data_IF_651585265898
#
_entry.id   IF_651585265898
#
_cell.length_a   1.000
_cell.length_b   1.000
_cell.length_c   1.000
_cell.angle_alpha   90.00
_cell.angle_beta   90.00
_cell.angle_gamma   90.00
#
_symmetry.space_group_name_H-M   'P 1'
#
loop_
_entity.id
_entity.type
_entity.pdbx_description
1 polymer ?
#
# COMPACT_ATOMS: atom_id res chain seq x y z
N UNK A 1 13.30 -3.30 -7.90
CA UNK A 1 12.35 -3.17 -8.88
C UNK A 1 12.32 -3.98 -10.21
N UNK A 2 13.02 -4.34 -10.02
CA UNK A 2 13.52 -5.83 -11.55
C UNK A 2 12.39 -6.64 -10.96
N UNK A 3 12.93 -6.75 -9.46
CA UNK A 3 12.17 -8.96 -9.49
C UNK A 3 11.70 -8.29 -8.16
N UNK A 4 10.31 -8.18 -7.94
CA UNK A 4 9.04 -7.62 -7.00
C UNK A 4 9.17 -9.05 -5.85
N UNK A 5 9.74 -9.87 -6.18
CA UNK A 5 9.70 -11.11 -4.83
C UNK A 5 10.96 -11.27 -4.47
N UNK A 6 11.90 -10.49 -4.68
CA UNK A 6 13.57 -10.04 -4.14
C UNK A 6 13.46 -8.84 -3.30
N UNK A 7 13.86 -8.74 -2.22
CA UNK A 7 14.34 -7.59 -1.65
C UNK A 7 15.42 -6.93 -2.03
N UNK A 8 15.72 -5.52 -2.05
CA UNK A 8 17.00 -4.75 -2.41
C UNK A 8 17.13 -3.72 -1.68
N UNK A 9 18.40 -3.04 -1.71
CA UNK A 9 18.35 -1.97 -0.90
C UNK A 9 17.66 -0.66 -2.05
N UNK A 10 17.05 0.27 -1.52
CA UNK A 10 16.51 1.79 -1.83
C UNK A 10 17.04 3.05 -1.20
N UNK A 11 18.65 3.81 -1.86
CA UNK A 11 18.94 4.73 -1.78
C UNK A 11 17.68 5.69 -1.69
N UNK A 12 17.37 6.38 -0.78
CA UNK A 12 16.53 7.79 -0.52
C UNK A 12 17.44 9.17 -0.28
N UNK A 13 16.83 9.79 -1.17
CA UNK A 13 18.00 11.24 -1.29
C UNK A 13 16.67 12.39 -1.35
N UNK A 14 17.03 13.54 -0.37
CA UNK A 14 16.79 14.98 -0.56
C UNK A 14 17.49 15.74 -1.35
N UNK A 15 17.20 16.39 -2.50
CA UNK A 15 18.16 17.34 -3.09
C UNK A 15 17.22 18.53 -3.63
N UNK A 16 17.82 19.82 -3.55
CA UNK A 16 17.29 20.97 -4.18
C UNK A 16 16.84 20.78 -5.49
N UNK A 17 15.92 21.31 -5.42
CA UNK A 17 14.72 21.12 -6.46
C UNK A 17 14.49 22.59 -7.14
N UNK A 18 14.99 23.68 -6.67
CA UNK A 18 14.88 25.09 -7.06
C UNK A 18 13.88 25.95 -5.77
N UNK A 19 12.37 25.47 -6.08
CA UNK A 19 11.25 25.98 -5.66
C UNK A 19 10.72 25.10 -4.54
N UNK A 20 11.43 24.15 -4.46
CA UNK A 20 11.39 23.12 -3.29
C UNK A 20 11.98 22.01 -3.68
N UNK A 21 12.06 20.86 -2.25
CA UNK A 21 12.61 19.84 -2.68
C UNK A 21 12.43 18.60 -3.50
N UNK A 22 13.22 17.95 -4.20
CA UNK A 22 13.29 17.03 -4.82
C UNK A 22 13.88 15.48 -4.26
N UNK A 23 13.07 15.14 -4.52
CA UNK A 23 12.95 13.39 -3.45
C UNK A 23 13.27 12.34 -4.91
N UNK A 24 14.32 11.93 -4.13
CA UNK A 24 14.59 10.70 -4.86
C UNK A 24 14.54 9.45 -4.04
N UNK A 25 14.17 7.98 -4.80
CA UNK A 25 14.33 6.61 -4.32
C UNK A 25 15.35 6.20 -5.97
N UNK A 26 16.43 5.85 -5.29
CA UNK A 26 17.23 4.47 -5.99
C UNK A 26 17.35 3.67 -5.71
N UNK A 27 17.37 2.44 -6.37
CA UNK A 27 17.44 1.44 -6.55
C UNK A 27 18.63 0.56 -6.70
N UNK A 28 19.48 0.03 -5.77
CA UNK A 28 20.83 -0.44 -5.60
C UNK A 28 21.06 -1.42 -7.14
N UNK A 29 19.83 -1.91 -7.73
CA UNK A 29 20.37 -3.54 -8.38
C UNK A 29 20.02 -2.33 -9.85
N UNK A 30 19.51 -1.02 -9.75
CA UNK A 30 18.89 -0.62 -11.43
C UNK A 30 19.47 1.14 -11.13
N UNK A 31 20.24 1.56 -11.09
CA UNK A 31 20.52 3.18 -10.51
C UNK A 31 20.01 3.67 -11.75
N UNK A 32 19.66 3.35 -12.99
CA UNK A 32 19.56 3.80 -14.21
C UNK A 32 17.84 4.41 -14.03
N UNK A 33 17.07 3.57 -13.76
CA UNK A 33 15.72 3.45 -12.96
C UNK A 33 15.25 4.39 -11.62
N UNK A 34 15.81 5.09 -11.51
CA UNK A 34 15.32 6.52 -9.96
C UNK A 34 14.31 6.68 -10.60
N UNK A 35 13.48 6.90 -9.33
CA UNK A 35 12.20 7.56 -8.89
C UNK A 35 12.45 8.96 -8.06
N UNK A 36 11.71 9.77 -8.88
CA UNK A 36 12.36 11.04 -8.89
C UNK A 36 10.45 12.06 -8.20
N UNK A 37 10.36 12.54 -7.71
CA UNK A 37 9.29 12.96 -7.31
C UNK A 37 9.45 14.63 -6.17
N UNK A 38 8.31 15.58 -6.02
CA UNK A 38 8.28 16.75 -5.56
C UNK A 38 7.97 16.59 -3.64
N UNK A 39 7.38 15.35 -3.50
CA UNK A 39 7.26 14.61 -1.97
C UNK A 39 8.04 13.15 -1.92
N UNK A 40 7.86 13.14 -0.66
CA UNK A 40 8.53 11.62 -0.31
C UNK A 40 6.85 10.83 -0.87
N UNK A 41 5.71 11.40 -0.17
CA UNK A 41 4.51 10.41 -0.41
C UNK A 41 4.60 10.16 -1.90
N UNK A 42 4.85 11.08 -3.15
CA UNK A 42 4.59 10.72 -4.41
C UNK A 42 5.68 9.98 -4.86
N UNK A 43 6.59 10.04 -4.17
CA UNK A 43 7.85 8.88 -4.58
C UNK A 43 7.92 7.47 -4.07
N UNK A 44 7.19 7.41 -3.07
CA UNK A 44 6.82 6.07 -2.52
C UNK A 44 5.55 5.49 -3.17
N UNK A 45 4.39 6.61 -3.40
CA UNK A 45 3.05 5.85 -4.55
C UNK A 45 4.00 5.18 -5.37
N UNK A 46 4.64 6.06 -6.41
CA UNK A 46 5.37 5.75 -7.67
C UNK A 46 6.45 4.28 -7.72
N UNK A 47 7.32 4.34 -6.25
CA UNK A 47 7.73 2.78 -6.33
C UNK A 47 6.18 1.78 -6.02
N UNK A 48 5.61 1.58 -5.23
CA UNK A 48 4.50 0.72 -5.11
C UNK A 48 3.99 0.36 -6.49
N UNK A 49 3.53 1.43 -7.12
CA UNK A 49 3.35 1.41 -8.60
C UNK A 49 3.75 0.87 -9.63
N UNK A 50 5.21 0.88 -9.43
CA UNK A 50 5.59 0.50 -10.43
C UNK A 50 6.50 -1.08 -10.11
N UNK A 51 6.41 -1.28 -8.63
CA UNK A 51 6.72 -2.75 -8.41
C UNK A 51 4.63 -3.42 -8.31
N UNK A 52 4.36 -2.92 -8.91
CA UNK A 52 3.06 -3.34 -9.15
C UNK A 52 2.50 -3.77 -10.49
N UNK A 53 3.62 -3.18 -11.30
CA UNK A 53 3.83 -3.21 -12.60
C UNK A 53 4.68 -4.33 -12.65
N UNK A 54 5.46 -4.68 -12.02
CA UNK A 54 5.90 -5.68 -12.79
C UNK A 54 5.62 -7.24 -12.01
N UNK A 55 5.21 -7.12 -11.29
CA UNK A 55 4.21 -8.05 -10.57
C UNK A 55 3.31 -9.06 -10.67
N UNK A 56 3.46 -9.86 -11.35
CA UNK A 56 2.36 -11.03 -11.65
C UNK A 56 1.43 -11.44 -11.13
N UNK A 57 1.68 -11.29 -9.70
CA UNK A 57 0.68 -11.36 -8.56
C UNK A 57 0.15 -9.81 -8.40
N UNK A 58 -0.93 -10.81 -8.15
CA UNK A 58 -2.42 -9.14 -7.25
C UNK A 58 -1.59 -9.15 -6.18
N UNK A 59 -1.77 -7.64 -6.19
CA UNK A 59 -1.50 -7.13 -4.38
C UNK A 59 -2.80 -6.12 -4.14
N UNK A 60 -2.58 -6.20 -2.65
CA UNK A 60 -4.19 -5.45 -2.52
C UNK A 60 -3.66 -4.26 -2.34
N UNK A 61 -4.47 -2.73 -2.40
CA UNK A 61 -3.69 -1.70 -2.82
C UNK A 61 -3.28 -1.13 -1.44
N UNK A 62 -1.80 -1.03 -1.01
CA UNK A 62 -1.21 -0.38 -0.23
C UNK A 62 -0.89 1.02 0.10
N UNK A 63 -1.66 1.72 1.21
CA UNK A 63 -1.25 2.94 1.72
C UNK A 63 0.32 3.34 1.19
N UNK A 64 0.45 4.27 0.83
CA UNK A 64 1.84 4.63 0.57
C UNK A 64 2.29 5.75 1.86
N UNK A 65 3.23 4.92 2.62
CA UNK A 65 4.00 5.86 3.82
C UNK A 65 5.65 6.44 3.48
N UNK A 66 5.18 7.38 2.47
CA UNK A 66 6.60 8.33 2.00
C UNK A 66 7.52 8.34 3.76
N UNK A 67 7.44 9.20 4.71
CA UNK A 67 7.99 9.46 5.44
C UNK A 67 8.66 8.68 6.43
N UNK A 68 8.09 7.55 6.64
CA UNK A 68 8.29 6.10 7.04
C UNK A 68 9.72 5.71 5.92
N UNK A 69 9.45 5.41 4.90
CA UNK A 69 9.94 4.72 3.94
C UNK A 69 11.48 5.61 3.94
N UNK A 70 11.20 6.82 3.59
CA UNK A 70 12.36 7.88 3.89
C UNK A 70 13.26 7.72 4.98
N UNK A 71 12.92 6.86 5.84
CA UNK A 71 13.39 7.39 7.65
C UNK A 71 12.87 8.67 8.37
N UNK A 72 12.98 9.61 7.32
CA UNK A 72 13.15 11.34 8.16
C UNK A 72 11.44 11.31 8.80
N UNK A 73 10.45 10.18 9.48
CA UNK A 73 9.55 10.26 10.45
C UNK A 73 9.86 9.32 11.65
N UNK A 74 11.41 8.09 11.30
CA UNK A 74 12.02 8.13 12.61
C UNK A 74 12.44 8.82 13.76
N UNK A 75 12.07 8.88 15.08
CA UNK A 75 11.99 9.97 15.78
C UNK A 75 13.45 10.40 16.25
N UNK A 76 14.46 9.30 15.88
CA UNK A 76 16.03 10.00 16.49
C UNK A 76 16.25 10.79 14.97
N UNK A 77 15.58 10.42 13.66
CA UNK A 77 16.22 11.07 12.61
C UNK A 77 15.32 12.73 12.75
N UNK A 78 14.19 12.71 13.17
CA UNK A 78 13.60 13.93 13.49
C UNK A 78 14.10 14.84 14.22
N UNK A 79 14.59 14.17 15.76
CA UNK A 79 15.12 14.81 16.48
C UNK A 79 16.85 15.26 16.15
N UNK A 80 17.26 14.61 15.19
CA UNK A 80 18.48 15.19 14.55
C UNK A 80 18.44 16.20 13.34
N UNK A 81 16.98 16.31 12.77
CA UNK A 81 17.01 17.40 11.91
C UNK A 81 16.81 18.33 12.26
N UNK A 82 16.31 18.23 13.24
CA UNK A 82 15.25 19.66 14.15
C UNK A 82 17.17 19.55 15.27
N UNK A 83 18.01 19.40 15.49
CA UNK A 83 19.27 20.22 15.62
C UNK A 83 19.93 20.67 15.10
N UNK A 84 19.56 20.28 13.30
CA UNK A 84 20.90 20.68 12.41
C UNK A 84 20.70 22.45 12.60
N UNK A 85 21.83 23.32 12.27
CA UNK A 85 21.78 24.35 12.01
C UNK A 85 20.84 25.14 11.22
N UNK A 86 20.12 26.51 11.06
CA UNK A 86 18.88 26.82 10.79
C UNK A 86 17.28 26.08 10.88
N UNK A 87 17.51 25.48 10.88
CA UNK A 87 16.50 24.62 11.65
C UNK A 87 15.24 25.54 12.10
N UNK A 88 15.78 26.44 13.13
CA UNK A 88 14.54 27.72 14.03
C UNK A 88 14.07 28.63 12.89
N UNK A 89 14.98 28.64 11.47
CA UNK A 89 14.22 29.55 10.33
C UNK A 89 13.14 28.85 10.04
N UNK A 90 12.86 27.60 9.75
CA UNK A 90 11.48 27.15 9.33
C UNK A 90 10.21 27.62 9.64
N UNK A 91 9.63 28.30 9.98
CA UNK A 91 8.47 29.45 10.90
C UNK A 91 7.59 28.40 10.52
N UNK A 92 6.70 27.92 9.71
CA UNK A 92 6.26 26.52 10.08
C UNK A 92 6.31 25.51 10.32
N UNK A 93 7.68 25.19 10.80
CA UNK A 93 7.70 24.09 11.16
C UNK A 93 7.32 23.58 12.81
N UNK A 94 6.47 22.44 12.72
CA UNK A 94 5.99 21.70 13.83
C UNK A 94 6.90 21.13 14.88
N UNK A 95 7.46 21.61 15.72
CA UNK A 95 8.30 20.86 17.27
C UNK A 95 7.87 19.82 17.52
N UNK A 96 8.82 18.95 17.20
CA UNK A 96 8.29 17.65 18.59
C UNK A 96 9.58 17.46 18.89
N UNK A 97 8.65 17.25 20.68
CA UNK A 97 9.37 16.63 21.62
C UNK A 97 10.07 15.06 21.51
N UNK A 98 11.50 15.12 21.77
CA UNK A 98 11.39 13.89 21.18
C UNK A 98 12.01 12.68 23.24
N UNK A 99 11.55 11.49 22.70
CA UNK A 99 11.36 11.04 24.12
C UNK A 99 12.04 9.88 24.31
N UNK A 100 13.11 9.86 24.68
CA UNK A 100 13.76 8.17 25.19
C UNK A 100 13.05 7.67 26.29
N UNK A 101 13.23 6.46 25.72
CA UNK A 101 12.65 4.88 26.44
C UNK A 101 13.12 4.66 27.65
N UNK A 102 12.48 4.89 28.64
CA UNK A 102 12.97 4.33 29.49
C UNK A 102 13.28 3.11 30.02
N UNK A 103 14.12 2.45 30.44
CA UNK A 103 14.67 0.90 30.42
C UNK A 103 13.26 0.95 32.11
N UNK A 104 12.36 0.29 31.55
CA UNK A 104 10.99 -0.26 32.80
C UNK A 104 9.84 -0.25 32.17
N UNK A 105 9.33 1.10 30.99
CA UNK A 105 8.35 1.15 30.04
C UNK A 105 8.46 -0.34 29.26
N UNK A 106 7.56 -1.20 29.61
CA UNK A 106 7.62 -2.22 28.86
C UNK A 106 7.07 -2.19 27.22
N UNK A 107 7.04 -0.46 26.43
CA UNK A 107 6.46 -0.77 25.34
C UNK A 107 7.93 -0.29 24.86
N UNK A 108 7.89 -1.65 23.98
CA UNK A 108 9.26 -0.82 23.05
C UNK A 108 8.29 0.20 21.57
N UNK A 109 9.19 1.29 21.22
CA UNK A 109 8.95 2.47 20.47
C UNK A 109 8.29 1.04 19.63
N UNK A 110 7.39 1.18 19.10
CA UNK A 110 7.07 0.92 17.91
C UNK A 110 6.69 1.82 16.88
N UNK A 111 8.14 1.95 16.40
CA UNK A 111 8.53 3.13 15.82
C UNK A 111 8.49 2.83 13.83
N UNK A 112 7.93 1.56 13.65
CA UNK A 112 7.35 1.15 12.13
C UNK A 112 6.47 0.27 13.16
N UNK A 113 5.10 -0.27 12.46
CA UNK A 113 3.88 -1.56 12.54
C UNK A 113 4.54 -2.26 11.32
N UNK A 114 5.07 -3.93 12.23
CA UNK A 114 5.59 -4.77 11.88
C UNK A 114 4.69 -5.37 10.73
N UNK A 115 3.67 -4.75 10.59
CA UNK A 115 2.07 -5.21 9.77
C UNK A 115 2.29 -4.51 8.47
N UNK A 116 2.68 -3.05 8.54
CA UNK A 116 2.78 -2.55 7.37
C UNK A 116 3.55 -3.28 5.88
N UNK A 117 3.10 -3.12 5.13
CA UNK A 117 3.07 -3.70 3.70
C UNK A 117 3.50 -2.87 3.00
N UNK A 118 3.80 -1.63 3.07
CA UNK A 118 4.30 -0.26 2.62
C UNK A 118 5.87 -0.30 2.57
N UNK A 119 5.98 -0.41 4.31
CA UNK A 119 7.93 -0.52 4.18
C UNK A 119 8.16 -1.67 4.82
N UNK A 120 7.65 -3.18 4.88
CA UNK A 120 8.23 -4.30 5.65
C UNK A 120 7.38 -5.04 4.26
N UNK A 121 9.34 -6.13 3.65
CA UNK A 121 8.72 -6.93 3.29
C UNK A 121 7.82 -8.35 2.98
N UNK A 122 8.13 -9.07 4.06
CA UNK A 122 7.26 -9.89 4.82
C UNK A 122 5.68 -9.28 4.74
N UNK A 123 5.38 -8.19 5.61
CA UNK A 123 4.47 -7.73 5.34
C UNK A 123 3.60 -7.54 4.02
N UNK A 124 4.73 -7.48 2.99
CA UNK A 124 4.01 -6.89 1.96
C UNK A 124 4.20 -8.49 1.23
N UNK A 125 4.68 -9.29 1.55
CA UNK A 125 4.30 -10.57 0.84
C UNK A 125 3.01 -11.50 1.19
N UNK A 126 3.11 -11.14 2.61
CA UNK A 126 1.51 -11.80 3.05
C UNK A 126 0.18 -11.08 2.39
N UNK A 127 0.58 -9.66 1.82
CA UNK A 127 -0.83 -8.70 1.18
C UNK A 127 -0.34 -9.47 -0.23
N UNK A 128 0.20 -10.23 -1.09
CA UNK A 128 -0.01 -10.80 -2.07
C UNK A 128 -1.21 -11.59 -2.05
N UNK A 129 -1.81 -11.06 -3.20
CA UNK A 129 -3.29 -12.33 -3.53
C UNK A 129 -2.57 -13.27 -3.87
N UNK A 130 -3.32 -14.97 -3.87
CA UNK A 130 -2.73 -16.20 -4.52
C UNK A 130 -3.92 -16.25 -5.49
N UNK A 131 -3.84 -16.08 -6.68
CA UNK A 131 -4.30 -16.94 -8.09
C UNK A 131 -4.09 -18.48 -7.53
N UNK A 132 -5.12 -18.92 -6.57
CA UNK A 132 -4.84 -20.25 -6.67
C UNK A 132 -5.41 -20.49 -7.98
N UNK A 133 -5.17 -20.67 -9.28
CA UNK A 133 -5.37 -21.19 -10.76
C UNK A 133 -5.95 -22.51 -10.84
N UNK A 134 -6.93 -22.66 -10.00
CA UNK A 134 -7.45 -24.29 -10.46
C UNK A 134 -8.14 -24.17 -12.23
N UNK A 135 -7.17 -24.63 -12.36
CA UNK A 135 -7.72 -25.20 -13.98
C UNK A 135 -7.94 -26.12 -13.65
N UNK A 136 -9.07 -26.84 -13.02
CA UNK A 136 -9.38 -28.08 -13.49
C UNK A 136 -9.96 -28.49 -14.95
N UNK A 137 -8.77 -28.68 -16.23
CA UNK A 137 -8.78 -29.53 -17.09
C UNK A 137 -9.39 -31.17 -16.79
N UNK A 138 -11.04 -30.69 -17.09
CA UNK A 138 -11.15 -32.05 -17.93
C UNK A 138 -12.60 -31.98 -18.75
N UNK A 139 -11.90 -32.56 -20.14
CA UNK A 139 -12.62 -32.88 -21.11
C UNK A 139 -13.38 -34.49 -21.35
N UNK A 140 -14.39 -34.09 -21.87
CA UNK A 140 -15.30 -35.50 -22.16
C UNK A 140 -16.91 -35.35 -22.11
N UNK A 141 -17.57 -34.99 -22.48
CA UNK A 141 -17.99 -35.89 -24.04
C UNK A 141 -19.18 -37.02 -24.10
N UNK A 142 -20.28 -36.42 -24.40
CA UNK A 142 -21.26 -37.36 -24.80
C UNK A 142 -22.53 -36.59 -23.85
N UNK A 143 -23.76 -36.26 -24.76
CA UNK A 143 -24.95 -36.81 -24.49
C UNK A 143 -25.78 -37.95 -25.17
N UNK A 144 -27.30 -37.88 -25.10
CA UNK A 144 -28.14 -37.85 -24.76
C UNK A 144 -29.10 -39.33 -23.64
N UNK A 145 -30.09 -38.65 -22.74
CA UNK A 145 -31.55 -39.12 -22.56
C UNK A 145 -32.26 -39.10 -21.43
N UNK A 146 -33.14 -38.36 -21.69
CA UNK A 146 -34.13 -38.50 -20.85
C UNK A 146 -35.36 -39.75 -20.82
N UNK A 147 -36.03 -39.81 -19.77
CA UNK A 147 -37.27 -39.22 -19.53
C UNK A 147 -38.11 -39.27 -17.61
N UNK A 148 -38.31 -38.67 -17.06
CA UNK A 148 -40.13 -38.82 -16.80
C UNK A 148 -40.32 -37.80 -15.71
N UNK A 149 -41.04 -36.70 -16.19
CA UNK A 149 -42.84 -36.80 -15.04
C UNK A 149 -42.80 -36.53 -13.59
N UNK A 150 -43.00 -35.63 -13.81
CA UNK A 150 -44.60 -35.54 -13.10
C UNK A 150 -45.18 -34.05 -12.79
N UNK A 151 -46.13 -33.47 -13.27
CA UNK A 151 -47.08 -32.29 -12.39
C UNK A 151 -46.65 -31.20 -12.28
N UNK A 152 -47.50 -30.60 -13.37
CA UNK A 152 -48.34 -29.57 -13.76
C UNK A 152 -49.04 -28.64 -12.52
N UNK A 153 -48.89 -27.46 -11.87
CA UNK A 153 -50.02 -26.62 -12.19
C UNK A 153 -50.19 -24.76 -11.71
N UNK A 154 -50.12 -24.29 -12.73
CA UNK A 154 -50.83 -23.03 -13.03
C UNK A 154 -50.82 -21.82 -11.98
N UNK A 155 -50.51 -20.98 -12.95
CA UNK A 155 -51.30 -19.35 -13.23
C UNK A 155 -51.26 -18.56 -11.38
N UNK A 156 -50.56 -17.66 -11.25
CA UNK A 156 -51.22 -16.03 -11.94
C UNK A 156 -50.47 -14.96 -11.07
N UNK A 157 -49.57 -14.23 -11.83
CA UNK A 157 -49.14 -12.75 -11.17
C UNK A 157 -50.41 -12.06 -10.98
N UNK A 158 -50.13 -10.62 -9.75
CA UNK A 158 -50.58 -9.34 -10.40
C UNK A 158 -49.57 -8.65 -9.50
N UNK A 159 -48.80 -7.03 -10.34
CA UNK A 159 -48.70 -6.38 -9.73
C UNK A 159 -48.97 -4.80 -9.34
N UNK A 160 -47.79 -4.01 -8.69
CA UNK A 160 -47.90 -3.02 -8.12
C UNK A 160 -48.29 -2.63 -6.58
N UNK A 161 -47.86 -1.44 -5.68
CA UNK A 161 -47.54 -0.42 -5.08
C UNK A 161 -46.63 -0.15 -4.90
N UNK A 162 -45.93 1.12 -4.72
CA UNK A 162 -45.18 1.76 -4.02
C UNK A 162 -45.14 2.61 -2.72
N UNK A 163 -44.32 2.73 -1.75
CA UNK A 163 -44.06 3.25 -0.44
C UNK A 163 -43.00 4.94 -0.48
N UNK A 164 -43.91 5.63 -0.37
CA UNK A 164 -42.85 6.75 0.04
C UNK A 164 -43.26 7.36 1.72
N UNK A 165 -42.06 7.53 2.18
CA UNK A 165 -42.16 8.73 3.34
C UNK A 165 -40.72 9.18 3.89
N UNK A 166 -41.25 10.78 3.83
CA UNK A 166 -40.40 11.81 4.67
C UNK A 166 -40.18 11.40 5.49
N UNK A 167 -38.75 12.06 5.98
CA UNK A 167 -38.70 12.92 7.34
C UNK A 167 -37.17 14.10 7.01
N UNK A 168 -37.76 15.01 7.20
CA UNK A 168 -37.10 16.52 8.15
C UNK A 168 -37.76 17.64 7.97
N UNK A 169 -37.47 18.01 9.43
CA UNK A 169 -37.43 19.29 9.93
C UNK A 169 -36.55 19.13 11.47
#
# INVERSE_FOLDING_TARGET
MKNPDQQCLYTCQIKDGGTGPKFEIVPEEDPQNAIMASSALTCHSNLLKAIASVSSKCVVPIVPSGADFFGFSHPTIQNLIQSCPGARKCTNYRWIRFEVCRPGDGQVPHILSEDDASVNFEAYQRHQCFEENNKTEHVEGQTPQSPSSSHQHHLTSPTMKPSTSYFTS
#
